data_IF_907469084577
#
_entry.id   IF_907469084577
#
_cell.length_a   1.000
_cell.length_b   1.000
_cell.length_c   1.000
_cell.angle_alpha   90.00
_cell.angle_beta   90.00
_cell.angle_gamma   90.00
#
_symmetry.space_group_name_H-M   'P 1'
#
loop_
_entity.id
_entity.type
_entity.pdbx_description
1 polymer ?
#
# COMPACT_ATOMS: atom_id res chain seq x y z
N UNK A 1 -23.86 -45.69 39.48
CA UNK A 1 -25.04 -45.66 39.19
C UNK A 1 -25.46 -44.00 39.54
N UNK A 2 -25.11 -43.66 38.36
CA UNK A 2 -26.07 -43.58 37.17
C UNK A 2 -27.32 -41.94 37.03
N UNK A 3 -26.73 -41.08 36.46
CA UNK A 3 -27.54 -41.40 35.43
C UNK A 3 -26.66 -39.71 34.48
N UNK A 4 -26.73 -40.41 33.49
CA UNK A 4 -26.02 -39.65 31.97
C UNK A 4 -26.58 -39.35 30.80
N UNK A 5 -26.87 -37.75 31.01
CA UNK A 5 -27.54 -37.58 29.40
C UNK A 5 -29.29 -37.71 28.59
N UNK A 6 -29.20 -36.64 28.14
CA UNK A 6 -28.48 -35.70 27.27
C UNK A 6 -29.40 -34.60 27.20
N UNK A 7 -28.46 -33.78 26.42
CA UNK A 7 -29.20 -32.30 25.68
C UNK A 7 -27.99 -32.24 25.14
N UNK A 8 -28.14 -33.26 23.97
CA UNK A 8 -27.32 -33.45 22.75
C UNK A 8 -28.05 -33.27 21.69
N UNK A 9 -28.46 -32.38 21.17
CA UNK A 9 -30.01 -32.04 20.33
C UNK A 9 -30.36 -30.53 19.53
N UNK A 10 -28.93 -29.71 19.84
CA UNK A 10 -29.17 -28.57 19.25
C UNK A 10 -27.59 -27.95 18.57
N UNK A 11 -27.67 -28.91 18.13
CA UNK A 11 -26.14 -29.12 16.91
C UNK A 11 -26.38 -29.34 15.83
N UNK A 12 -27.30 -29.55 15.33
CA UNK A 12 -28.09 -30.32 14.08
C UNK A 12 -29.74 -29.70 13.51
N UNK A 13 -29.41 -28.60 13.37
CA UNK A 13 -30.08 -27.14 12.62
C UNK A 13 -29.51 -25.98 12.06
N UNK A 14 -28.67 -26.02 11.38
CA UNK A 14 -28.76 -24.79 10.90
C UNK A 14 -27.34 -24.58 9.68
N UNK A 15 -27.49 -25.04 8.56
CA UNK A 15 -27.42 -24.89 7.43
C UNK A 15 -28.10 -23.67 7.23
N UNK A 16 -27.64 -22.46 6.77
CA UNK A 16 -28.47 -21.32 6.02
C UNK A 16 -28.58 -20.14 7.42
N UNK A 17 -27.62 -19.30 8.01
CA UNK A 17 -26.99 -17.94 8.41
C UNK A 17 -26.21 -17.35 7.02
N UNK A 18 -26.44 -17.05 6.02
CA UNK A 18 -26.33 -16.16 5.46
C UNK A 18 -26.84 -14.70 5.99
N UNK A 19 -26.79 -14.10 6.74
CA UNK A 19 -26.89 -12.68 6.81
C UNK A 19 -26.45 -12.44 8.54
N UNK A 20 -25.41 -11.05 8.72
CA UNK A 20 -24.81 -10.99 9.49
C UNK A 20 -25.40 -10.01 10.70
N UNK A 21 -27.06 -10.24 10.95
CA UNK A 21 -27.74 -9.94 11.97
C UNK A 21 -28.10 -10.68 13.16
N UNK A 22 -27.55 -11.80 13.22
CA UNK A 22 -27.92 -12.98 14.28
C UNK A 22 -27.13 -13.02 15.35
N UNK A 23 -25.26 -12.21 15.42
CA UNK A 23 -24.72 -12.50 16.15
C UNK A 23 -24.63 -11.14 17.09
N UNK A 24 -25.34 -9.67 16.50
CA UNK A 24 -26.00 -9.08 17.56
C UNK A 24 -26.94 -9.30 18.52
N UNK A 25 -27.84 -10.33 18.18
CA UNK A 25 -29.12 -11.00 18.97
C UNK A 25 -28.60 -11.71 19.82
N UNK A 26 -27.64 -12.12 19.92
CA UNK A 26 -26.96 -13.38 20.74
C UNK A 26 -26.07 -12.50 21.87
N UNK A 27 -25.41 -11.21 21.69
CA UNK A 27 -24.85 -10.43 22.76
C UNK A 27 -26.37 -9.61 23.38
N UNK A 28 -27.71 -9.67 23.39
CA UNK A 28 -28.51 -9.28 23.90
C UNK A 28 -29.16 -10.58 25.05
N UNK A 29 -28.92 -11.62 24.71
CA UNK A 29 -29.77 -12.15 25.47
C UNK A 29 -28.85 -13.01 26.32
N UNK A 30 -27.07 -12.76 26.16
CA UNK A 30 -26.13 -13.06 27.20
C UNK A 30 -26.19 -11.88 28.38
N UNK A 31 -26.52 -10.99 28.18
CA UNK A 31 -26.59 -9.37 29.07
C UNK A 31 -27.89 -9.65 30.10
N UNK A 32 -28.75 -10.06 29.52
CA UNK A 32 -30.10 -10.28 30.49
C UNK A 32 -30.44 -11.46 31.85
N UNK A 33 -29.39 -12.27 31.88
CA UNK A 33 -29.54 -13.65 32.71
C UNK A 33 -27.86 -12.84 33.53
N UNK A 34 -27.74 -12.20 34.44
CA UNK A 34 -27.56 -11.90 35.56
C UNK A 34 -26.46 -12.98 36.16
N UNK A 35 -25.08 -12.43 36.62
CA UNK A 35 -24.20 -13.46 37.37
C UNK A 35 -23.29 -14.48 36.61
N UNK A 36 -21.93 -14.01 36.23
CA UNK A 36 -21.36 -15.20 35.98
C UNK A 36 -19.90 -14.43 35.12
N UNK A 37 -18.78 -14.43 35.66
CA UNK A 37 -17.62 -14.07 34.56
C UNK A 37 -17.55 -14.83 33.14
N UNK A 38 -17.71 -14.05 32.53
CA UNK A 38 -17.01 -14.53 31.18
C UNK A 38 -15.95 -15.07 30.76
N UNK A 39 -15.98 -16.43 30.11
CA UNK A 39 -15.07 -17.53 30.50
C UNK A 39 -14.49 -17.22 29.30
N UNK A 40 -12.73 -17.34 29.40
CA UNK A 40 -11.79 -16.93 28.83
C UNK A 40 -11.42 -17.40 27.37
N UNK A 41 -12.27 -18.90 27.57
CA UNK A 41 -12.49 -19.29 26.02
C UNK A 41 -13.36 -18.88 25.09
N UNK A 42 -14.44 -18.18 25.39
CA UNK A 42 -15.47 -17.53 24.02
C UNK A 42 -14.90 -16.54 23.90
N UNK A 43 -13.93 -15.42 24.27
CA UNK A 43 -12.85 -14.60 24.17
C UNK A 43 -11.88 -15.18 22.63
N UNK A 44 -11.38 -16.14 23.29
CA UNK A 44 -10.46 -17.40 22.79
C UNK A 44 -10.87 -17.70 20.76
N UNK A 45 -12.16 -18.06 21.20
CA UNK A 45 -12.80 -18.86 20.10
C UNK A 45 -13.23 -17.54 19.13
N UNK A 46 -13.76 -16.32 19.75
CA UNK A 46 -13.94 -15.64 18.99
C UNK A 46 -12.35 -14.83 18.05
N UNK A 47 -11.67 -14.56 18.99
CA UNK A 47 -10.10 -14.32 18.66
C UNK A 47 -9.58 -15.06 17.45
N UNK A 48 -10.14 -16.41 17.75
CA UNK A 48 -9.03 -17.41 16.80
C UNK A 48 -10.22 -17.61 15.57
N UNK A 49 -11.33 -17.13 15.66
CA UNK A 49 -13.02 -17.45 14.76
C UNK A 49 -12.09 -15.99 13.33
N UNK A 50 -12.43 -14.62 13.91
CA UNK A 50 -11.82 -13.79 13.74
C UNK A 50 -10.03 -13.45 12.49
N UNK A 51 -9.26 -14.32 13.46
CA UNK A 51 -7.79 -14.75 12.84
C UNK A 51 -8.16 -16.00 11.59
N UNK A 52 -8.65 -16.53 11.77
CA UNK A 52 -9.37 -17.70 10.80
C UNK A 52 -10.09 -17.04 9.62
N UNK A 53 -10.72 -15.89 10.05
CA UNK A 53 -11.82 -15.30 8.64
C UNK A 53 -10.44 -14.46 8.17
N UNK A 54 -9.63 -13.78 9.02
CA UNK A 54 -8.56 -12.61 8.17
C UNK A 54 -7.55 -13.86 7.44
N UNK A 55 -7.26 -15.09 7.64
CA UNK A 55 -6.83 -15.84 7.32
C UNK A 55 -6.83 -16.47 6.07
N UNK A 56 -8.33 -16.67 6.13
CA UNK A 56 -8.84 -17.18 4.78
C UNK A 56 -9.42 -16.52 3.98
N UNK A 57 -9.32 -14.85 4.26
CA UNK A 57 -9.17 -13.74 3.06
C UNK A 57 -8.40 -13.52 2.71
N UNK A 58 -6.76 -13.86 3.02
CA UNK A 58 -5.49 -13.37 2.97
C UNK A 58 -5.35 -13.74 1.64
N UNK A 59 -6.01 -13.46 0.38
CA UNK A 59 -5.38 -13.45 -0.73
C UNK A 59 -4.36 -13.44 -1.23
N UNK A 60 -2.98 -14.39 -1.55
CA UNK A 60 -1.77 -14.14 -1.60
C UNK A 60 -1.60 -12.93 -1.89
N UNK A 61 -0.35 -12.11 -0.91
CA UNK A 61 -0.39 -10.94 -2.29
C UNK A 61 0.79 -11.11 -3.19
N UNK A 62 1.14 -10.34 -3.93
CA UNK A 62 1.64 -10.33 -5.19
C UNK A 62 2.72 -9.45 -5.48
N UNK A 63 2.72 -8.21 -5.18
CA UNK A 63 3.33 -6.85 -5.26
C UNK A 63 3.28 -6.45 -4.05
N UNK A 64 4.53 -5.56 -3.80
CA UNK A 64 4.56 -4.27 -3.04
C UNK A 64 4.91 -2.99 -3.90
N UNK A 65 4.13 -1.89 -3.48
CA UNK A 65 4.66 -0.77 -4.28
C UNK A 65 5.13 0.20 -3.87
N UNK A 66 6.20 0.94 -3.90
CA UNK A 66 7.22 1.90 -2.75
C UNK A 66 7.15 2.91 -3.72
N UNK A 67 6.65 4.28 -2.95
CA UNK A 67 7.30 5.61 -3.08
C UNK A 67 8.53 5.38 -3.30
N UNK A 68 9.78 6.86 -3.73
CA UNK A 68 11.10 6.69 -3.50
C UNK A 68 11.19 7.65 -2.59
N UNK A 69 10.96 8.88 -2.87
CA UNK A 69 11.35 10.04 -2.36
C UNK A 69 10.53 10.41 -1.08
N UNK A 70 11.18 10.64 0.04
CA UNK A 70 10.77 11.07 1.78
C UNK A 70 10.19 9.44 1.62
N UNK A 71 10.24 8.58 1.01
CA UNK A 71 9.91 7.10 1.94
C UNK A 71 10.98 6.34 2.20
N UNK A 72 11.91 5.83 1.10
CA UNK A 72 13.02 5.33 1.23
C UNK A 72 14.21 5.86 1.76
N UNK A 73 14.37 7.02 1.76
CA UNK A 73 15.02 7.95 2.99
C UNK A 73 14.00 8.71 3.02
N UNK A 74 15.20 9.64 4.55
CA UNK A 74 14.05 10.15 5.06
C UNK A 74 14.19 12.17 4.44
N UNK A 75 12.85 12.62 4.63
CA UNK A 75 13.25 13.90 4.33
C UNK A 75 14.12 14.95 4.92
N UNK A 76 14.95 14.86 6.20
CA UNK A 76 16.12 15.37 6.38
C UNK A 76 17.10 15.38 5.03
N UNK A 77 16.90 14.57 4.34
CA UNK A 77 18.09 14.20 3.15
C UNK A 77 18.12 15.80 2.51
N UNK A 78 17.02 16.30 2.64
CA UNK A 78 17.18 17.79 2.07
C UNK A 78 16.98 17.66 0.31
N UNK A 79 16.62 16.66 0.00
CA UNK A 79 16.32 16.59 -1.74
C UNK A 79 14.93 17.18 -1.70
N UNK A 80 13.77 16.89 -1.36
CA UNK A 80 12.65 17.43 -1.72
C UNK A 80 12.87 18.96 -1.25
N UNK A 81 13.42 19.77 -0.89
CA UNK A 81 13.52 20.76 -0.06
C UNK A 81 14.46 21.61 -1.40
N UNK A 82 15.83 21.12 -1.76
CA UNK A 82 16.18 21.55 -2.95
C UNK A 82 15.44 21.29 -4.21
N UNK A 83 14.76 20.26 -4.75
CA UNK A 83 13.98 20.53 -5.66
C UNK A 83 12.51 21.29 -5.37
N UNK A 84 11.98 21.70 -4.64
CA UNK A 84 11.53 22.83 -4.41
C UNK A 84 11.59 24.08 -4.90
N UNK A 85 13.36 24.05 -4.20
CA UNK A 85 13.86 25.22 -4.72
C UNK A 85 14.14 25.52 -5.91
N UNK A 86 14.58 24.14 -7.01
CA UNK A 86 15.08 24.63 -8.50
C UNK A 86 13.70 24.92 -8.69
N UNK A 87 12.24 24.63 -8.20
CA UNK A 87 11.15 24.49 -9.23
C UNK A 87 10.62 26.22 -9.22
N UNK A 88 10.82 26.97 -8.03
CA UNK A 88 10.81 28.32 -7.65
C UNK A 88 11.68 28.91 -9.02
N UNK A 89 12.90 28.44 -8.65
CA UNK A 89 14.04 29.10 -9.24
C UNK A 89 13.45 29.34 -11.34
N UNK A 90 13.40 27.77 -11.66
CA UNK A 90 12.76 27.88 -12.93
C UNK A 90 11.25 28.55 -13.29
N UNK A 91 10.31 28.70 -12.45
CA UNK A 91 9.19 29.88 -12.38
C UNK A 91 9.65 31.11 -12.43
N UNK A 92 10.57 31.42 -11.56
CA UNK A 92 10.82 33.44 -11.51
C UNK A 92 11.86 33.62 -13.16
N UNK A 93 12.64 32.87 -13.25
CA UNK A 93 13.51 32.72 -14.26
C UNK A 93 13.23 32.96 -15.82
N UNK A 94 12.73 31.36 -15.47
CA UNK A 94 12.30 31.07 -17.45
C UNK A 94 10.99 31.30 -17.42
N UNK A 95 10.00 31.52 -16.68
CA UNK A 95 8.62 31.74 -16.76
C UNK A 95 7.83 33.12 -16.40
N UNK A 96 9.15 34.03 -15.80
CA UNK A 96 8.71 35.15 -15.53
C UNK A 96 7.94 35.76 -14.62
N UNK A 97 7.42 34.64 -13.55
CA UNK A 97 6.53 34.53 -12.29
C UNK A 97 7.16 35.73 -11.21
N UNK A 98 6.43 36.03 -11.34
CA UNK A 98 7.15 37.62 -9.85
C UNK A 98 7.10 36.41 -8.80
N UNK A 99 8.31 37.29 -8.19
CA UNK A 99 8.65 36.10 -6.65
C UNK A 99 8.13 36.72 -5.73
N UNK A 100 7.22 36.88 -5.32
CA UNK A 100 6.34 37.62 -4.38
C UNK A 100 4.75 36.43 -4.64
N UNK A 101 4.68 36.14 -6.10
CA UNK A 101 4.16 34.56 -6.21
C UNK A 101 4.70 33.43 -6.03
N UNK A 102 5.65 33.25 -5.75
CA UNK A 102 6.88 32.02 -5.45
C UNK A 102 6.98 32.07 -3.99
N UNK A 103 6.76 31.05 -2.93
CA UNK A 103 7.30 30.92 -1.80
C UNK A 103 8.79 30.94 -1.57
N UNK A 104 9.06 31.60 -0.43
CA UNK A 104 9.97 32.62 0.19
C UNK A 104 11.66 32.05 -0.06
N UNK A 105 11.76 30.79 -0.52
CA UNK A 105 13.05 29.87 -0.16
C UNK A 105 13.77 29.82 -1.58
N UNK A 106 14.34 30.65 -2.36
CA UNK A 106 14.96 30.40 -3.70
C UNK A 106 16.32 31.11 -4.13
N UNK A 107 17.54 30.33 -4.08
CA UNK A 107 18.55 30.74 -5.13
C UNK A 107 19.24 28.65 -5.51
N UNK A 108 19.10 28.77 -6.78
CA UNK A 108 20.14 27.70 -7.29
C UNK A 108 20.79 26.88 -6.60
N UNK A 109 20.51 25.59 -6.51
CA UNK A 109 21.42 24.25 -5.95
C UNK A 109 21.36 22.85 -7.16
N UNK A 110 22.43 22.10 -7.13
CA UNK A 110 22.47 20.68 -7.53
C UNK A 110 21.34 19.91 -6.38
N UNK A 111 20.36 18.65 -6.98
CA UNK A 111 19.91 18.35 -5.73
C UNK A 111 21.37 17.66 -4.97
N UNK A 112 21.04 17.52 -3.71
CA UNK A 112 21.93 17.20 -2.66
C UNK A 112 22.26 15.66 -2.47
N UNK A 113 22.77 15.12 -3.58
CA UNK A 113 22.47 13.92 -3.30
C UNK A 113 23.81 12.75 -3.04
N UNK A 114 24.41 13.52 -2.50
CA UNK A 114 25.78 13.53 -1.59
C UNK A 114 25.76 13.46 0.05
N UNK A 115 24.40 13.62 0.66
CA UNK A 115 23.44 13.51 1.61
C UNK A 115 23.00 11.93 1.58
N UNK A 116 22.27 11.53 0.82
CA UNK A 116 22.15 10.21 0.53
C UNK A 116 23.37 8.97 0.73
N UNK A 117 23.38 8.18 1.70
CA UNK A 117 24.30 7.13 2.15
C UNK A 117 23.80 5.99 1.93
N UNK A 118 24.61 4.80 1.49
CA UNK A 118 24.38 3.33 1.30
C UNK A 118 23.13 2.85 2.79
N UNK A 119 22.09 2.38 2.59
CA UNK A 119 21.55 1.55 3.66
C UNK A 119 21.46 0.36 3.45
N UNK A 120 22.67 -0.58 3.93
CA UNK A 120 22.55 -1.85 4.21
C UNK A 120 21.18 -2.52 5.02
N UNK A 121 20.64 -2.12 6.21
CA UNK A 121 19.93 -2.65 6.81
C UNK A 121 18.66 -2.49 5.97
N UNK A 122 18.28 -1.70 5.43
CA UNK A 122 17.06 -1.27 4.30
C UNK A 122 17.57 -2.61 2.68
N UNK A 123 18.93 -2.51 2.66
CA UNK A 123 18.70 -3.29 1.43
C UNK A 123 18.62 -4.72 1.92
N UNK A 124 19.20 -5.20 2.77
CA UNK A 124 18.79 -6.47 3.33
C UNK A 124 17.27 -7.02 3.64
N UNK A 125 16.64 -5.61 4.46
CA UNK A 125 15.09 -6.15 4.93
C UNK A 125 14.50 -6.34 3.23
N UNK A 126 14.57 -5.19 2.25
CA UNK A 126 13.95 -5.71 1.09
C UNK A 126 14.30 -6.73 0.25
N UNK A 127 15.79 -7.02 -0.09
CA UNK A 127 16.30 -8.46 -0.54
C UNK A 127 15.59 -9.90 0.19
N UNK A 128 15.45 -9.47 1.63
CA UNK A 128 14.68 -11.10 2.37
C UNK A 128 12.95 -11.08 1.84
N UNK A 129 12.64 -10.17 1.44
CA UNK A 129 10.97 -10.13 1.28
C UNK A 129 11.07 -10.88 -0.27
N UNK A 130 10.16 -12.14 0.19
CA UNK A 130 9.79 -13.39 -1.18
C UNK A 130 8.99 -12.33 -2.12
N UNK A 131 8.75 -11.21 -2.41
CA UNK A 131 7.10 -10.89 -2.52
C UNK A 131 8.09 -9.77 -3.96
N UNK A 132 7.00 -9.57 -5.16
CA UNK A 132 7.83 -8.85 -6.33
C UNK A 132 7.88 -6.97 -5.53
N UNK A 133 8.83 -6.22 -5.59
CA UNK A 133 9.27 -4.99 -5.35
C UNK A 133 8.96 -4.17 -6.40
N UNK A 134 8.18 -3.12 -6.69
CA UNK A 134 8.29 -2.13 -8.01
C UNK A 134 8.28 -0.34 -7.25
N UNK A 135 8.91 0.38 -7.50
CA UNK A 135 8.92 1.60 -7.52
C UNK A 135 8.08 2.18 -8.34
N UNK A 136 6.94 3.20 -7.89
CA UNK A 136 6.47 4.21 -8.08
C UNK A 136 7.01 5.42 -7.88
N UNK A 137 7.24 6.52 -8.61
CA UNK A 137 7.68 7.77 -8.29
C UNK A 137 7.11 8.84 -9.36
N UNK A 138 7.02 10.16 -9.20
CA UNK A 138 6.56 11.37 -9.63
C UNK A 138 8.10 11.71 -10.69
N UNK A 139 9.29 11.37 -10.03
CA UNK A 139 10.24 11.69 -10.58
C UNK A 139 10.37 11.08 -11.86
N UNK A 140 11.60 11.36 -12.31
CA UNK A 140 12.23 11.12 -13.54
C UNK A 140 13.35 10.01 -13.63
N UNK A 141 13.44 8.98 -14.40
CA UNK A 141 14.42 7.41 -14.41
C UNK A 141 15.89 8.05 -13.77
N UNK A 142 16.37 9.30 -14.61
CA UNK A 142 17.28 9.75 -13.76
C UNK A 142 17.86 9.95 -12.53
N UNK A 143 16.43 10.84 -12.24
CA UNK A 143 16.25 11.06 -10.51
C UNK A 143 16.67 9.83 -9.77
N UNK A 144 15.56 8.58 -10.30
CA UNK A 144 15.24 7.34 -9.25
C UNK A 144 16.50 6.51 -9.50
N UNK A 145 17.16 6.14 -10.50
CA UNK A 145 18.71 5.77 -10.90
C UNK A 145 19.67 6.30 -9.77
N UNK A 146 19.68 7.38 -9.25
CA UNK A 146 20.94 8.03 -9.08
C UNK A 146 20.49 7.68 -7.20
N UNK A 147 19.07 7.88 -6.85
CA UNK A 147 18.99 7.57 -5.64
C UNK A 147 18.74 6.43 -5.03
N UNK A 148 18.48 5.14 -5.72
CA UNK A 148 19.18 4.22 -5.66
C UNK A 148 20.23 3.67 -5.61
N UNK A 149 21.32 4.57 -6.23
CA UNK A 149 22.82 3.79 -6.38
C UNK A 149 23.27 4.65 -5.08
N UNK A 150 22.72 5.55 -4.82
CA UNK A 150 23.42 6.55 -3.33
C UNK A 150 23.07 5.63 -2.43
N UNK A 151 21.56 5.04 -2.04
CA UNK A 151 21.75 3.97 -1.34
C UNK A 151 21.46 2.61 -1.32
N UNK A 152 22.63 2.10 -2.36
CA UNK A 152 22.45 0.86 -2.18
C UNK A 152 21.58 -0.15 -2.84
N UNK A 153 20.37 0.06 -3.93
CA UNK A 153 19.28 -0.67 -3.37
C UNK A 153 19.22 -0.79 -5.04
N UNK A 154 20.07 -1.02 -6.43
CA UNK A 154 19.80 -0.69 -7.58
C UNK A 154 19.31 -2.13 -8.05
N UNK A 155 19.24 -3.77 -7.29
CA UNK A 155 18.79 -4.73 -7.61
C UNK A 155 18.10 -5.33 -6.15
N UNK A 156 17.33 -4.06 -5.58
CA UNK A 156 16.18 -4.41 -4.97
C UNK A 156 14.24 -4.50 -5.46
N UNK A 157 14.69 -4.09 -6.61
CA UNK A 157 13.35 -3.80 -7.56
C UNK A 157 13.29 -4.43 -8.67
N UNK A 158 12.04 -4.94 -9.04
CA UNK A 158 12.11 -5.31 -10.61
C UNK A 158 11.60 -4.92 -11.36
N UNK A 159 11.29 -3.14 -11.00
CA UNK A 159 10.59 -2.11 -12.33
C UNK A 159 10.45 -0.97 -11.37
N UNK A 160 10.60 0.13 -12.09
CA UNK A 160 10.09 1.02 -11.64
C UNK A 160 9.38 2.13 -12.92
N UNK A 161 8.58 2.66 -12.11
CA UNK A 161 7.28 3.52 -13.01
C UNK A 161 7.56 5.22 -12.57
N UNK A 162 8.06 5.44 -13.32
CA UNK A 162 8.42 6.82 -13.32
C UNK A 162 7.83 7.79 -14.14
N UNK A 163 8.25 9.26 -14.45
CA UNK A 163 7.61 9.91 -15.31
C UNK A 163 7.43 9.73 -16.48
N UNK A 164 8.65 9.02 -17.18
CA UNK A 164 8.83 8.59 -18.80
C UNK A 164 7.77 7.55 -18.62
N UNK A 165 8.02 6.57 -17.54
CA UNK A 165 7.06 5.12 -17.86
C UNK A 165 5.29 5.84 -18.14
N UNK A 166 5.26 6.72 -17.30
CA UNK A 166 3.40 7.29 -17.10
C UNK A 166 3.41 8.19 -18.64
N UNK A 167 4.03 8.87 -19.16
CA UNK A 167 4.71 9.94 -20.16
C UNK A 167 5.25 10.03 -21.39
N UNK A 168 5.01 9.15 -21.63
CA UNK A 168 6.51 8.11 -22.74
C UNK A 168 6.09 9.50 -24.08
N UNK A 169 7.11 9.46 -24.92
CA UNK A 169 6.88 10.39 -25.64
C UNK A 169 6.30 9.95 -26.58
N UNK A 170 5.57 11.06 -27.45
CA UNK A 170 3.98 10.64 -28.14
C UNK A 170 4.84 9.84 -29.41
N UNK A 171 4.15 8.72 -29.82
CA UNK A 171 4.84 8.09 -31.41
C UNK A 171 3.49 8.49 -32.05
N UNK A 172 3.85 9.92 -31.82
CA UNK A 172 2.79 10.99 -33.07
C UNK A 172 1.57 9.42 -34.04
N UNK A 173 0.28 9.99 -33.52
CA UNK A 173 -0.89 10.40 -34.09
C UNK A 173 -1.84 11.58 -33.69
N UNK A 174 -2.47 12.28 -34.00
CA UNK A 174 -3.24 12.83 -34.04
C UNK A 174 -3.95 13.24 -33.12
N UNK A 175 -3.81 14.90 -32.28
CA UNK A 175 -4.47 15.78 -31.78
C UNK A 175 -3.87 16.62 -31.51
N UNK A 176 -2.93 17.35 -31.87
CA UNK A 176 -2.59 18.79 -31.73
C UNK A 176 -4.31 19.40 -32.05
N UNK A 177 -5.36 19.80 -31.07
CA UNK A 177 -5.94 20.85 -31.43
C UNK A 177 -5.63 21.94 -30.57
N UNK A 178 -5.24 22.46 -31.43
CA UNK A 178 -5.30 24.02 -30.58
C UNK A 178 -5.64 24.56 -29.38
N UNK A 179 -5.53 23.87 -28.37
CA UNK A 179 -6.13 23.98 -26.56
C UNK A 179 -5.68 25.20 -26.59
N UNK A 180 -6.56 26.50 -26.26
CA UNK A 180 -6.39 27.53 -25.78
C UNK A 180 -5.92 27.35 -24.44
N UNK A 181 -4.36 27.94 -24.49
CA UNK A 181 -3.43 27.62 -23.31
C UNK A 181 -4.26 28.41 -22.29
N UNK A 182 -4.74 27.39 -21.31
CA UNK A 182 -5.71 28.21 -20.13
C UNK A 182 -3.93 28.95 -19.19
N UNK A 183 -4.97 30.16 -19.51
CA UNK A 183 -4.50 31.11 -18.25
C UNK A 183 -4.58 30.88 -17.19
N UNK A 184 -3.90 29.96 -16.25
CA UNK A 184 -4.14 29.64 -15.17
C UNK A 184 -3.81 30.66 -13.47
N UNK A 185 -2.90 31.41 -14.45
CA UNK A 185 -2.33 32.58 -13.85
C UNK A 185 -3.53 33.70 -13.84
N UNK A 186 -4.17 33.64 -14.64
CA UNK A 186 -5.19 34.65 -15.21
C UNK A 186 -6.39 34.11 -13.86
N UNK A 187 -6.88 32.99 -14.21
CA UNK A 187 -7.84 32.20 -13.50
C UNK A 187 -7.47 32.35 -11.97
N UNK A 188 -6.17 32.23 -11.23
CA UNK A 188 -6.56 32.09 -9.80
C UNK A 188 -6.38 34.00 -9.68
N UNK A 189 -6.24 34.82 -10.71
CA UNK A 189 -6.44 36.21 -10.08
C UNK A 189 -8.02 36.47 -10.30
N UNK A 190 -8.90 35.82 -11.52
CA UNK A 190 -9.97 36.21 -11.42
C UNK A 190 -10.66 34.99 -11.45
N UNK A 191 -11.25 34.24 -10.33
CA UNK A 191 -12.11 32.87 -10.10
C UNK A 191 -13.27 33.29 -11.29
N UNK A 192 -13.35 32.70 -12.30
CA UNK A 192 -14.71 32.99 -12.93
C UNK A 192 -15.44 31.47 -12.64
N UNK A 193 -16.50 31.81 -11.78
CA UNK A 193 -17.53 30.57 -11.49
C UNK A 193 -18.23 29.69 -12.80
N UNK A 194 -17.79 28.46 -12.86
CA UNK A 194 -17.95 27.11 -13.52
C UNK A 194 -17.08 27.15 -14.20
N UNK A 195 -15.88 27.17 -14.44
CA UNK A 195 -14.14 26.95 -15.11
C UNK A 195 -13.66 25.82 -14.69
N UNK A 196 -13.74 24.79 -15.02
CA UNK A 196 -12.76 23.62 -13.65
C UNK A 196 -11.20 24.13 -15.12
N UNK A 197 -10.23 23.80 -14.33
CA UNK A 197 -9.00 23.53 -14.58
C UNK A 197 -9.07 22.59 -16.00
N UNK A 198 -8.34 22.80 -16.91
CA UNK A 198 -8.24 21.43 -17.84
C UNK A 198 -7.32 20.54 -17.06
N UNK A 199 -7.52 19.10 -17.47
CA UNK A 199 -6.91 18.11 -17.11
C UNK A 199 -5.75 18.58 -17.63
N UNK A 200 -4.31 17.72 -17.03
CA UNK A 200 -3.20 17.99 -17.65
C UNK A 200 -2.89 16.88 -18.40
N UNK A 201 -1.88 16.80 -19.46
CA UNK A 201 -1.76 15.80 -19.95
C UNK A 201 -0.63 15.08 -19.37
N UNK A 202 -0.41 15.75 -18.53
CA UNK A 202 0.61 14.73 -17.49
C UNK A 202 0.38 13.75 -16.49
N UNK A 203 0.37 12.59 -16.47
CA UNK A 203 -0.10 11.71 -15.77
C UNK A 203 0.92 11.57 -14.46
N UNK A 204 0.72 12.05 -13.13
CA UNK A 204 1.35 12.03 -12.14
C UNK A 204 0.24 11.47 -11.03
N UNK A 205 0.84 10.63 -9.72
CA UNK A 205 0.69 10.94 -8.38
C UNK A 205 0.08 12.21 -8.28
N UNK A 206 -1.19 12.70 -6.92
CA UNK A 206 -2.02 11.77 -6.67
C UNK A 206 -3.06 11.31 -7.53
N UNK A 207 -3.10 11.41 -9.34
CA UNK A 207 -4.34 11.27 -10.07
C UNK A 207 -4.53 9.57 -9.82
N UNK A 208 -5.82 9.55 -9.78
CA UNK A 208 -6.46 8.34 -9.76
C UNK A 208 -6.19 7.74 -11.37
N UNK A 209 -6.26 8.58 -12.51
CA UNK A 209 -5.55 8.24 -13.54
C UNK A 209 -3.81 7.60 -13.84
N UNK A 210 -3.59 8.36 -12.69
CA UNK A 210 -2.30 8.12 -13.18
C UNK A 210 -1.72 6.71 -12.13
N UNK A 211 -2.48 6.73 -11.19
CA UNK A 211 -2.19 5.29 -10.42
C UNK A 211 -3.19 4.17 -11.30
N UNK A 212 -4.07 3.95 -11.20
CA UNK A 212 -4.55 3.41 -12.82
C UNK A 212 -3.71 3.01 -13.66
N UNK A 213 -3.21 3.82 -14.58
CA UNK A 213 -2.12 3.71 -15.67
C UNK A 213 -0.79 2.66 -15.25
N UNK A 214 -0.59 3.75 -14.23
CA UNK A 214 0.76 2.39 -13.23
C UNK A 214 0.53 0.84 -13.01
N UNK A 215 -0.61 0.69 -12.47
CA UNK A 215 -1.06 -0.65 -12.01
C UNK A 215 -1.11 -1.54 -13.52
N UNK A 216 -1.42 -0.51 -14.32
CA UNK A 216 -1.90 -1.63 -15.61
C UNK A 216 -0.44 -1.47 -16.52
N UNK A 217 0.47 -1.08 -16.23
CA UNK A 217 1.55 -1.08 -17.30
C UNK A 217 2.32 -1.97 -16.54
N UNK A 218 2.11 -2.10 -15.26
CA UNK A 218 3.03 -2.82 -14.18
C UNK A 218 2.69 -4.18 -14.54
N UNK A 219 1.28 -4.91 -14.95
CA UNK A 219 0.22 -6.10 -14.27
C UNK A 219 0.53 -6.28 -13.63
N UNK A 220 -0.31 -5.01 -12.34
CA UNK A 220 -0.30 -5.15 -10.78
C UNK A 220 -1.48 -5.35 -10.25
N UNK A 221 -2.28 -6.29 -9.53
CA UNK A 221 -3.82 -6.05 -9.30
C UNK A 221 -4.08 -5.44 -7.70
N UNK A 222 -4.37 -4.05 -7.76
CA UNK A 222 -4.84 -3.46 -6.38
C UNK A 222 -5.31 -4.14 -5.11
N UNK A 223 -5.93 -5.24 -5.45
CA UNK A 223 -6.50 -6.30 -4.53
C UNK A 223 -5.26 -7.03 -3.65
N UNK A 224 -3.96 -7.29 -4.38
CA UNK A 224 -2.75 -8.02 -4.02
C UNK A 224 -1.54 -7.75 -3.48
N UNK A 225 -1.79 -6.23 -3.60
CA UNK A 225 -0.32 -5.10 -3.51
C UNK A 225 -1.23 -4.24 -2.49
N UNK A 226 0.25 -4.29 -1.47
CA UNK A 226 0.18 -2.94 -0.61
C UNK A 226 1.45 -1.70 -0.73
N UNK A 227 0.69 -0.26 -0.80
CA UNK A 227 1.24 1.09 -1.15
C UNK A 227 1.78 1.67 0.11
N UNK A 228 3.25 2.17 -0.54
CA UNK A 228 3.88 2.71 0.79
C UNK A 228 4.39 3.96 -0.05
N UNK A 229 4.21 5.44 0.49
CA UNK A 229 3.66 6.34 0.06
C UNK A 229 4.12 7.47 1.35
N UNK A 230 4.74 8.38 1.36
CA UNK A 230 4.51 9.26 2.55
C UNK A 230 3.96 10.45 2.24
N UNK A 231 3.06 10.54 1.13
CA UNK A 231 2.06 11.50 0.76
C UNK A 231 0.52 11.10 1.09
N UNK A 232 0.19 11.64 1.90
CA UNK A 232 -1.77 11.34 2.40
C UNK A 232 -2.28 11.48 1.60
N UNK A 233 -2.05 12.37 0.24
CA UNK A 233 -2.63 12.45 -0.96
C UNK A 233 -2.64 10.88 -1.68
N UNK A 234 -1.30 10.59 -2.09
CA UNK A 234 -0.89 9.25 -2.73
C UNK A 234 -1.73 8.39 -2.39
N UNK A 235 -1.29 7.74 -0.72
CA UNK A 235 -2.06 6.88 0.29
C UNK A 235 -3.70 6.98 -0.24
N UNK A 236 -4.24 8.22 -0.23
CA UNK A 236 -5.85 8.15 -0.12
C UNK A 236 -6.20 7.48 -1.40
N UNK A 237 -4.97 8.41 -2.52
CA UNK A 237 -5.88 8.04 -4.24
C UNK A 237 -5.75 6.52 -4.15
N UNK A 238 -4.50 5.84 -3.36
CA UNK A 238 -3.91 4.54 -3.91
C UNK A 238 -5.18 3.84 -3.00
N UNK A 239 -5.81 4.10 -2.19
CA UNK A 239 -7.11 3.45 -1.25
C UNK A 239 -8.28 3.14 -1.75
N UNK A 240 -8.41 4.48 -2.68
CA UNK A 240 -9.89 4.54 -3.74
C UNK A 240 -9.63 3.50 -4.97
N UNK A 241 -8.57 3.34 -5.15
CA UNK A 241 -8.07 2.64 -6.40
C UNK A 241 -8.38 0.53 -6.36
N UNK A 242 -8.34 0.63 -4.24
CA UNK A 242 -8.23 -0.64 -4.04
C UNK A 242 -6.88 -1.00 -3.69
N UNK A 243 -5.88 -0.49 -3.65
CA UNK A 243 -4.82 -1.06 -2.80
C UNK A 243 -4.98 -1.31 -1.21
N UNK A 244 -4.21 -1.52 -0.76
CA UNK A 244 -4.19 -1.71 0.56
C UNK A 244 -2.89 -0.56 0.49
N UNK A 245 -3.08 -0.01 2.03
CA UNK A 245 -2.36 1.47 2.10
C UNK A 245 -1.20 1.87 2.83
N UNK A 246 -0.11 2.17 3.51
CA UNK A 246 0.72 2.60 4.31
C UNK A 246 1.18 3.54 4.16
N UNK A 247 0.72 4.87 5.05
CA UNK A 247 1.79 5.89 5.24
C UNK A 247 2.98 5.77 5.75
N UNK A 248 4.03 6.27 5.23
CA UNK A 248 5.63 5.95 5.88
C UNK A 248 5.80 7.82 6.62
N UNK A 249 6.52 7.88 7.74
CA UNK A 249 6.84 9.26 7.90
C UNK A 249 6.20 9.16 9.13
N UNK A 250 5.22 8.57 9.70
CA UNK A 250 4.26 8.64 10.81
C UNK A 250 3.83 7.84 11.64
N UNK A 251 4.12 7.95 13.10
CA UNK A 251 2.97 6.27 13.50
C UNK A 251 1.32 6.75 13.90
N UNK A 252 1.40 7.90 13.17
CA UNK A 252 -0.42 8.11 13.24
C UNK A 252 -1.04 7.48 12.09
N UNK A 253 -2.39 6.49 12.29
CA UNK A 253 -2.86 6.31 11.31
C UNK A 253 -3.93 7.30 11.01
N UNK A 254 -4.21 7.79 9.56
CA UNK A 254 -5.29 8.88 9.38
C UNK A 254 -6.25 8.45 8.38
N UNK A 255 -7.19 8.84 8.44
CA UNK A 255 -8.65 8.43 7.56
C UNK A 255 -7.90 9.04 6.33
N UNK A 256 -8.10 7.61 5.60
CA UNK A 256 -8.00 7.31 4.35
C UNK A 256 -6.57 6.42 3.93
N UNK A 257 -5.76 5.81 5.15
CA UNK A 257 -4.82 4.65 4.85
C UNK A 257 -4.86 3.77 5.82
N UNK A 258 -4.16 2.40 5.40
CA UNK A 258 -4.99 1.49 6.00
C UNK A 258 -3.94 1.56 7.44
N UNK A 259 -2.74 1.63 7.13
CA UNK A 259 -1.43 1.41 8.32
C UNK A 259 -0.44 2.51 8.26
N UNK A 260 0.26 2.81 9.54
CA UNK A 260 1.33 3.89 9.23
C UNK A 260 2.46 3.31 9.64
N UNK A 261 3.64 3.58 9.38
CA UNK A 261 5.06 3.57 9.43
C UNK A 261 5.49 4.60 9.99
N UNK A 262 6.28 4.98 11.06
CA UNK A 262 7.60 6.40 11.85
C UNK A 262 8.39 5.75 10.25
N UNK A 263 8.80 4.44 9.91
CA UNK A 263 9.82 4.03 9.12
C UNK A 263 9.62 3.18 8.51
N UNK A 264 9.67 2.79 6.77
CA UNK A 264 10.41 1.85 6.12
C UNK A 264 11.07 0.51 6.77
N UNK A 265 11.78 0.98 7.48
CA UNK A 265 12.06 -0.09 8.49
C UNK A 265 11.54 -0.78 9.10
N UNK A 266 10.49 0.30 10.17
CA UNK A 266 9.77 -1.15 10.45
C UNK A 266 8.88 -2.25 9.26
N UNK A 267 9.10 -2.60 8.56
CA UNK A 267 7.73 -3.20 7.58
C UNK A 267 7.80 -4.56 8.26
N UNK A 268 8.81 -5.01 8.55
CA UNK A 268 8.85 -6.62 9.20
C UNK A 268 7.92 -6.72 10.38
N UNK A 269 8.16 -5.32 11.26
CA UNK A 269 7.31 -5.75 12.81
C UNK A 269 5.99 -5.19 12.19
N UNK A 270 5.32 -4.67 11.54
CA UNK A 270 4.26 -4.19 11.25
C UNK A 270 3.66 -5.55 10.66
N UNK A 271 4.30 -6.12 9.57
CA UNK A 271 3.74 -7.29 8.26
C UNK A 271 4.32 -8.37 8.75
N UNK A 272 5.17 -9.34 9.74
CA UNK A 272 5.52 -10.24 9.78
C UNK A 272 5.38 -11.67 8.35
N UNK A 273 3.93 -11.70 8.32
CA UNK A 273 3.62 -11.97 7.76
C UNK A 273 4.24 -12.36 6.08
N UNK A 274 4.10 -11.00 5.46
CA UNK A 274 5.86 -10.97 4.17
C UNK A 274 6.25 -12.16 3.93
N UNK A 275 7.15 -12.33 5.17
CA UNK A 275 8.24 -13.69 5.60
C UNK A 275 7.59 -14.79 5.30
N UNK A 276 5.98 -14.98 5.86
CA UNK A 276 6.12 -16.53 5.94
C UNK A 276 5.87 -16.88 4.63
N UNK A 277 6.59 -17.75 4.33
CA UNK A 277 6.18 -19.09 3.23
C UNK A 277 4.92 -19.70 2.91
N UNK A 278 4.08 -19.20 2.19
CA UNK A 278 2.84 -19.63 2.17
C UNK A 278 2.78 -20.86 2.37
N UNK A 279 1.84 -21.83 3.01
CA UNK A 279 2.14 -23.35 3.37
C UNK A 279 2.64 -24.40 2.11
N UNK A 280 3.40 -24.85 2.22
CA UNK A 280 3.84 -25.89 1.06
C UNK A 280 2.58 -26.76 0.77
N UNK A 281 1.68 -26.75 0.16
CA UNK A 281 0.59 -27.33 -0.28
C UNK A 281 1.07 -28.71 -1.26
N UNK A 282 2.40 -29.50 -0.31
CA UNK A 282 2.25 -30.64 -1.05
C UNK A 282 1.50 -31.83 0.05
N UNK A 283 0.52 -32.05 -1.05
CA UNK A 283 -0.73 -33.34 -0.89
C UNK A 283 0.52 -34.30 -0.79
N UNK A 284 1.30 -34.50 0.37
CA UNK A 284 1.52 -35.83 1.03
C UNK A 284 0.79 -37.08 0.69
N UNK A 285 0.08 -37.41 0.00
CA UNK A 285 -1.08 -38.41 -0.17
C UNK A 285 -0.24 -39.40 0.39
N UNK A 286 -0.62 -39.67 2.09
CA UNK A 286 -0.14 -41.12 2.56
C UNK A 286 -1.28 -41.94 1.95
N UNK A 287 -0.48 -43.33 1.65
CA UNK A 287 -0.99 -44.19 1.59
C UNK A 287 -1.72 -45.28 2.45
N UNK A 288 -2.87 -45.45 2.78
CA UNK A 288 -3.02 -45.91 4.20
C UNK A 288 -3.15 -47.67 3.96
N UNK A 289 -1.80 -47.29 4.83
CA UNK A 289 -1.35 -48.59 5.53
C UNK A 289 -3.01 -49.54 6.07
N UNK A 290 -3.72 -50.31 5.26
CA UNK A 290 -4.12 -51.09 5.78
C UNK A 290 -4.07 -52.45 7.16
N UNK A 291 -4.32 -51.98 8.10
CA UNK A 291 -3.72 -53.06 8.63
C UNK A 291 -4.74 -54.48 8.90
N UNK A 292 -4.32 -55.37 8.31
CA UNK A 292 -4.38 -56.53 8.37
C UNK A 292 -4.75 -57.29 9.72
N UNK A 293 -5.40 -57.63 10.06
CA UNK A 293 -5.59 -58.40 11.83
C UNK A 293 -5.03 -59.75 11.02
N UNK A 294 -4.14 -60.47 11.76
CA UNK A 294 -4.01 -62.00 11.44
C UNK A 294 -4.14 -62.66 13.24
N UNK A 295 -5.22 -63.12 13.15
CA UNK A 295 -5.26 -64.26 15.12
C UNK A 295 -4.40 -64.94 14.54
N UNK A 296 -3.58 -65.02 15.57
CA UNK A 296 -2.73 -66.25 16.70
C UNK A 296 -3.46 -66.95 17.70
N UNK A 297 -3.92 -68.33 17.11
CA UNK A 297 -3.97 -68.66 18.36
C UNK A 297 -3.04 -69.61 19.05
N UNK A 298 -2.88 -69.45 20.40
CA UNK A 298 -1.72 -70.45 21.19
C UNK A 298 -2.79 -70.73 22.45
#
# INVERSE_FOLDING_TARGET
MDSFRPLFSILLVLPLLHRCSVLATFSSIFLRLGTGTVRPRFLHIKMEYEDRHRRAQRRKLDCLLFDLDDTLYPLSSGIATECLRNIGDYMAEKLGIEQTKIPDFFVHGRLPYENLKPDPVLRHLLQSLPIRKVIFTNGDKVHAAKVLERLGLEDCFQGIICFETLNPPSSSSEQESAADIFDIVDHFSHPRTGVELPETPILCKPSANAMERALRIAHIDPQRTIFFDDSVRNIQSGKRIGLHTVLVGTSQIIKGADHALESIHNIKEAFPELWEEGDKTEDVHHPGKIALETSVIA
#
